data_IF_329473543674
#
_entry.id   IF_329473543674
#
_cell.length_a   1.000
_cell.length_b   1.000
_cell.length_c   1.000
_cell.angle_alpha   90.00
_cell.angle_beta   90.00
_cell.angle_gamma   90.00
#
_symmetry.space_group_name_H-M   'P 1'
#
loop_
_entity.id
_entity.type
_entity.pdbx_description
1 polymer ?
#
# COMPACT_ATOMS: atom_id res chain seq x y z
N UNK A 1 21.72 -89.38 39.43
CA UNK A 1 22.90 -89.83 38.80
C UNK A 1 22.42 -89.21 37.01
N UNK A 2 24.09 -88.86 36.68
CA UNK A 2 24.50 -88.22 35.73
C UNK A 2 24.11 -86.92 35.01
N UNK A 3 25.25 -86.26 35.06
CA UNK A 3 25.50 -84.63 34.46
C UNK A 3 25.79 -84.99 33.08
N UNK A 4 25.33 -83.83 32.38
CA UNK A 4 25.42 -83.73 30.53
C UNK A 4 25.96 -82.24 30.95
N UNK A 5 26.90 -81.32 30.76
CA UNK A 5 27.35 -80.22 30.55
C UNK A 5 27.50 -79.86 28.58
N UNK A 6 26.73 -79.05 28.67
CA UNK A 6 26.68 -78.51 26.86
C UNK A 6 27.55 -77.13 26.91
N UNK A 7 28.59 -76.97 26.38
CA UNK A 7 29.56 -76.11 26.46
C UNK A 7 28.75 -75.15 25.44
N UNK A 8 28.29 -74.29 25.14
CA UNK A 8 27.50 -72.80 24.16
C UNK A 8 28.82 -71.76 23.73
N UNK A 9 29.69 -72.09 22.88
CA UNK A 9 30.38 -70.79 22.34
C UNK A 9 29.44 -70.05 21.96
N UNK A 10 30.04 -68.64 22.81
CA UNK A 10 29.57 -67.06 22.22
C UNK A 10 30.10 -66.97 21.07
N UNK A 11 29.79 -66.37 19.88
CA UNK A 11 30.31 -65.46 18.43
C UNK A 11 29.79 -64.21 18.94
N UNK A 12 30.80 -63.32 19.16
CA UNK A 12 30.66 -61.97 19.34
C UNK A 12 30.53 -61.16 17.84
N UNK A 13 29.78 -60.86 17.22
CA UNK A 13 29.84 -60.37 16.19
C UNK A 13 29.31 -59.22 16.69
N UNK A 14 30.47 -57.96 16.41
CA UNK A 14 30.82 -56.67 16.62
C UNK A 14 29.98 -55.89 15.45
N UNK A 15 28.85 -55.29 16.32
CA UNK A 15 27.58 -53.98 15.53
C UNK A 15 28.65 -53.09 15.53
N UNK A 16 29.40 -52.17 14.48
CA UNK A 16 30.15 -51.12 14.15
C UNK A 16 28.50 -49.86 14.30
N UNK A 17 28.36 -49.07 15.48
CA UNK A 17 27.52 -48.29 15.60
C UNK A 17 28.28 -47.17 14.71
N UNK A 18 27.58 -46.72 13.50
CA UNK A 18 27.92 -45.03 13.08
C UNK A 18 26.60 -44.40 13.71
N UNK A 19 27.30 -43.73 14.51
CA UNK A 19 26.75 -42.47 15.01
C UNK A 19 26.95 -41.08 14.15
N UNK A 20 25.93 -41.20 13.10
CA UNK A 20 26.04 -40.24 11.95
C UNK A 20 25.08 -39.03 13.32
N UNK A 21 26.40 -38.06 13.52
CA UNK A 21 26.06 -37.16 13.66
C UNK A 21 25.32 -35.92 12.68
N UNK A 22 23.80 -36.08 13.63
CA UNK A 22 23.09 -35.27 12.70
C UNK A 22 23.23 -33.85 13.74
N UNK A 23 23.40 -32.89 13.19
CA UNK A 23 23.45 -31.56 13.39
C UNK A 23 21.86 -31.33 13.78
N UNK A 24 21.89 -31.49 15.02
CA UNK A 24 20.45 -30.97 15.56
C UNK A 24 20.27 -29.21 15.55
N UNK A 25 18.90 -28.90 14.17
CA UNK A 25 18.98 -27.68 14.13
C UNK A 25 18.48 -26.99 15.28
N UNK A 26 19.28 -25.76 15.18
CA UNK A 26 19.33 -25.28 16.81
C UNK A 26 18.17 -25.30 17.81
N UNK A 27 17.95 -25.13 18.49
CA UNK A 27 16.56 -24.99 19.60
C UNK A 27 16.13 -23.47 19.00
N UNK A 28 15.13 -23.90 18.26
CA UNK A 28 14.33 -22.60 17.59
C UNK A 28 13.56 -21.94 18.95
N UNK A 29 12.97 -22.19 20.13
CA UNK A 29 12.92 -22.07 21.49
C UNK A 29 13.37 -20.66 21.81
N UNK A 30 14.93 -20.41 22.05
CA UNK A 30 15.65 -19.01 22.32
C UNK A 30 15.21 -17.85 21.26
N UNK A 31 14.61 -18.07 19.77
CA UNK A 31 14.56 -16.88 19.12
C UNK A 31 13.68 -15.98 19.48
N UNK A 32 13.98 -14.59 19.71
CA UNK A 32 12.81 -13.69 19.28
C UNK A 32 13.51 -12.71 18.54
N UNK A 33 12.73 -12.13 17.59
CA UNK A 33 12.81 -11.19 16.49
C UNK A 33 11.86 -9.46 17.35
N UNK A 34 12.59 -8.60 17.06
CA UNK A 34 12.24 -7.39 17.60
C UNK A 34 11.73 -6.86 15.87
N UNK A 35 10.01 -6.53 16.29
CA UNK A 35 9.50 -6.03 14.92
C UNK A 35 9.03 -4.72 14.94
N UNK A 36 9.46 -3.98 14.56
CA UNK A 36 8.74 -2.04 14.09
C UNK A 36 7.97 -2.48 13.46
N UNK A 37 6.50 -2.20 13.93
CA UNK A 37 5.28 -2.11 12.91
C UNK A 37 4.83 -0.55 12.86
N UNK A 38 4.27 0.03 11.82
CA UNK A 38 3.49 1.53 11.14
C UNK A 38 2.34 1.25 12.05
N UNK A 39 1.62 0.05 11.75
CA UNK A 39 0.08 -0.08 12.02
C UNK A 39 0.53 0.37 13.65
N UNK A 40 -1.04 0.50 14.34
CA UNK A 40 -1.36 0.90 15.40
C UNK A 40 -2.10 -0.40 15.67
N UNK A 41 -2.03 -1.00 16.73
CA UNK A 41 -2.08 -2.58 17.53
C UNK A 41 -3.71 -2.61 17.16
N UNK A 42 -5.06 -1.35 17.23
CA UNK A 42 -6.14 -1.41 16.60
C UNK A 42 -6.40 -1.49 16.04
N UNK A 43 -5.65 -1.25 14.46
CA UNK A 43 -6.32 -0.94 13.36
C UNK A 43 -5.97 -2.91 13.15
N UNK A 44 -7.03 -3.04 11.96
CA UNK A 44 -7.42 -4.13 11.26
C UNK A 44 -5.93 -4.78 10.99
N UNK A 45 -5.16 -4.54 10.58
CA UNK A 45 -3.41 -4.56 10.18
C UNK A 45 -3.04 -5.17 11.34
N UNK A 46 -2.89 -4.30 12.32
CA UNK A 46 -2.22 -4.41 13.57
C UNK A 46 -2.87 -5.63 14.39
N UNK A 47 -4.17 -5.84 14.23
CA UNK A 47 -4.88 -6.72 14.83
C UNK A 47 -4.39 -8.60 14.23
N UNK A 48 -4.36 -8.25 12.88
CA UNK A 48 -4.02 -9.39 12.07
C UNK A 48 -2.59 -10.26 12.36
N UNK A 49 -1.66 -8.84 12.33
CA UNK A 49 -0.08 -8.94 12.35
C UNK A 49 -0.16 -9.67 14.29
N UNK A 50 -0.65 -9.00 14.95
CA UNK A 50 -0.51 -9.75 16.44
C UNK A 50 -1.09 -11.14 15.96
N UNK A 51 -1.94 -11.83 15.75
CA UNK A 51 -2.46 -12.81 15.74
C UNK A 51 -1.87 -14.10 15.07
N UNK A 52 -1.26 -13.41 13.99
CA UNK A 52 -0.25 -14.09 12.89
C UNK A 52 1.58 -14.20 13.41
N UNK A 53 1.85 -13.48 14.08
CA UNK A 53 2.86 -13.71 15.51
C UNK A 53 2.86 -14.95 16.04
N UNK A 54 1.55 -14.48 17.01
CA UNK A 54 1.33 -15.88 17.77
C UNK A 54 1.21 -17.30 17.24
N UNK A 55 0.45 -17.28 16.16
CA UNK A 55 0.69 -18.52 15.30
C UNK A 55 1.63 -19.03 14.70
N UNK A 56 3.16 -18.20 14.22
CA UNK A 56 3.93 -18.14 13.90
C UNK A 56 4.53 -18.49 15.22
N UNK A 57 5.01 -18.14 16.32
CA UNK A 57 5.47 -18.35 17.32
C UNK A 57 5.02 -20.29 18.07
N UNK A 58 3.79 -20.36 17.83
CA UNK A 58 3.24 -21.88 18.02
C UNK A 58 3.88 -22.51 17.21
N UNK A 59 3.87 -22.58 16.14
CA UNK A 59 4.11 -23.56 15.06
C UNK A 59 5.56 -23.68 14.74
N UNK A 60 6.62 -22.66 14.95
CA UNK A 60 8.04 -22.62 15.09
C UNK A 60 8.56 -22.73 16.02
N UNK A 61 8.38 -22.24 16.99
CA UNK A 61 8.72 -21.47 18.31
C UNK A 61 9.98 -20.26 18.60
N UNK A 62 10.08 -19.39 16.95
CA UNK A 62 10.24 -18.01 17.54
C UNK A 62 9.07 -17.61 17.41
N UNK A 63 9.36 -16.86 19.03
CA UNK A 63 9.06 -15.61 19.16
C UNK A 63 9.29 -14.45 18.30
N UNK A 64 7.49 -13.28 18.20
CA UNK A 64 8.49 -12.23 17.78
C UNK A 64 7.24 -11.36 18.56
N UNK A 65 7.95 -10.53 18.80
CA UNK A 65 7.72 -9.12 19.74
C UNK A 65 7.54 -7.93 18.49
N UNK A 66 5.87 -7.83 18.66
CA UNK A 66 5.85 -6.23 17.90
C UNK A 66 5.89 -4.96 18.45
N UNK A 67 5.97 -4.32 17.86
CA UNK A 67 6.37 -2.69 18.74
C UNK A 67 5.17 -2.00 17.61
N UNK A 68 4.20 -1.87 18.43
CA UNK A 68 2.95 -0.86 17.30
C UNK A 68 3.48 0.41 17.60
N UNK A 69 4.17 0.92 16.66
CA UNK A 69 4.81 2.59 16.67
C UNK A 69 3.60 3.31 16.30
N UNK A 70 2.65 3.02 15.15
CA UNK A 70 1.98 3.67 14.68
C UNK A 70 2.82 4.60 13.03
N UNK A 71 2.45 5.34 12.85
CA UNK A 71 2.97 6.52 11.58
C UNK A 71 3.69 7.03 12.60
N UNK A 72 4.56 7.31 13.95
CA UNK A 72 5.28 7.84 14.62
C UNK A 72 7.00 6.99 14.57
N UNK A 73 6.28 5.76 13.88
CA UNK A 73 7.71 5.16 13.32
C UNK A 73 8.93 5.83 12.32
N UNK A 74 7.86 6.91 11.36
CA UNK A 74 8.74 7.93 10.26
C UNK A 74 9.96 9.29 11.16
N UNK A 75 9.52 8.97 12.46
CA UNK A 75 10.30 9.87 13.27
C UNK A 75 11.57 8.87 14.23
N UNK A 76 11.29 7.78 14.68
CA UNK A 76 11.21 7.01 15.98
C UNK A 76 12.74 6.17 14.98
N UNK A 77 12.51 5.41 13.95
CA UNK A 77 13.01 4.73 13.06
C UNK A 77 14.37 4.88 13.24
N UNK A 78 14.75 5.76 12.37
CA UNK A 78 16.40 6.47 12.27
C UNK A 78 17.11 6.73 13.53
N UNK A 79 16.55 7.30 13.90
CA UNK A 79 17.20 7.38 15.30
C UNK A 79 17.39 6.10 16.01
N UNK A 80 17.26 5.58 16.59
CA UNK A 80 16.81 4.07 16.55
C UNK A 80 18.34 2.94 16.37
N UNK A 81 17.73 2.61 14.96
CA UNK A 81 18.89 2.71 13.61
C UNK A 81 20.16 2.90 14.02
N UNK A 82 20.60 4.07 13.94
CA UNK A 82 21.57 4.96 14.38
C UNK A 82 21.86 4.54 15.63
N UNK A 83 21.53 4.89 16.85
CA UNK A 83 21.82 4.30 18.28
C UNK A 83 22.49 1.96 17.79
N UNK A 84 22.09 1.93 17.09
CA UNK A 84 21.78 0.67 16.93
C UNK A 84 21.01 -0.97 18.04
N UNK A 85 20.05 -0.03 18.30
CA UNK A 85 18.76 -0.53 19.21
C UNK A 85 18.93 -2.07 18.42
N UNK A 86 17.98 -3.08 19.01
CA UNK A 86 17.73 -4.19 18.83
C UNK A 86 16.47 -4.32 17.94
N UNK A 87 16.44 -4.16 16.55
CA UNK A 87 15.50 -4.35 15.55
C UNK A 87 15.91 -5.01 14.46
N UNK A 88 15.36 -6.81 14.16
CA UNK A 88 15.04 -7.38 13.26
C UNK A 88 14.79 -7.02 11.79
N UNK A 89 13.08 -6.28 11.86
CA UNK A 89 12.51 -6.20 11.23
C UNK A 89 11.79 -4.69 11.50
N UNK A 90 11.48 -4.43 10.42
CA UNK A 90 10.36 -3.04 10.47
C UNK A 90 9.55 -3.15 9.04
N UNK A 91 8.30 -2.38 9.23
CA UNK A 91 7.90 -2.12 7.95
C UNK A 91 7.22 -0.71 7.95
N UNK A 92 6.94 0.10 6.55
CA UNK A 92 6.52 1.00 6.05
C UNK A 92 6.28 1.04 4.54
N UNK A 93 5.69 2.27 4.09
CA UNK A 93 5.83 2.21 2.72
C UNK A 93 7.15 1.69 1.75
N UNK A 94 6.97 1.35 0.47
CA UNK A 94 8.03 0.58 0.00
C UNK A 94 9.26 1.48 -0.58
N UNK A 95 8.45 2.51 -1.04
CA UNK A 95 9.76 4.11 -1.38
C UNK A 95 10.47 4.52 -0.10
N UNK A 96 9.95 4.32 1.11
CA UNK A 96 10.23 5.05 2.36
C UNK A 96 10.87 3.72 2.79
N UNK A 97 10.88 2.62 2.53
CA UNK A 97 11.53 1.79 3.83
C UNK A 97 12.83 1.61 2.65
N UNK A 98 13.16 1.64 1.41
CA UNK A 98 14.26 1.83 0.65
C UNK A 98 14.79 3.38 0.37
N UNK A 99 14.30 3.80 0.09
CA UNK A 99 15.34 5.41 0.29
C UNK A 99 15.43 5.79 1.83
N UNK A 100 14.53 6.02 2.63
CA UNK A 100 15.36 6.72 4.17
C UNK A 100 16.27 5.90 4.81
N UNK A 101 16.02 3.94 4.55
CA UNK A 101 16.67 3.30 5.64
C UNK A 101 16.92 2.13 4.45
N UNK A 102 17.04 2.47 3.40
CA UNK A 102 17.81 2.23 2.33
C UNK A 102 19.41 1.07 2.64
N UNK A 103 19.88 1.91 3.61
CA UNK A 103 21.32 1.72 4.32
C UNK A 103 21.46 0.79 5.59
N UNK A 104 20.28 0.04 5.72
CA UNK A 104 20.41 -0.56 6.93
C UNK A 104 19.78 -1.98 6.54
N UNK A 105 19.24 -2.33 5.44
CA UNK A 105 18.72 -3.19 4.54
C UNK A 105 20.19 -4.36 4.20
N UNK A 106 18.76 -5.48 4.64
CA UNK A 106 19.94 -6.77 4.30
C UNK A 106 19.33 -6.80 2.72
N UNK A 107 20.01 -7.37 1.91
CA UNK A 107 19.62 -7.85 0.64
C UNK A 107 19.51 -9.46 0.74
N UNK A 108 17.88 -9.55 -0.09
CA UNK A 108 17.17 -10.75 0.26
C UNK A 108 16.76 -11.13 -1.20
N UNK A 109 18.10 -11.62 -2.19
CA UNK A 109 17.49 -11.82 -3.26
C UNK A 109 17.74 -13.65 -3.28
N UNK A 110 18.71 -13.91 -2.29
CA UNK A 110 18.71 -15.42 -1.92
C UNK A 110 17.67 -15.64 -0.90
N UNK A 111 17.21 -14.97 -0.28
CA UNK A 111 16.04 -15.96 0.40
C UNK A 111 14.68 -15.62 -0.70
N UNK A 112 14.64 -15.19 -1.42
CA UNK A 112 13.42 -14.51 -2.73
C UNK A 112 13.43 -16.01 -3.48
N UNK A 113 14.68 -16.25 -3.48
CA UNK A 113 15.08 -17.75 -4.62
C UNK A 113 14.67 -18.72 -3.83
N UNK A 114 14.74 -18.91 -3.10
CA UNK A 114 14.54 -20.05 -1.88
C UNK A 114 12.50 -20.93 -2.15
N UNK A 115 12.32 -21.77 -1.62
CA UNK A 115 11.24 -22.53 -1.23
C UNK A 115 10.95 -22.80 0.28
N UNK A 116 9.44 -22.11 0.86
CA UNK A 116 9.13 -22.20 2.24
C UNK A 116 7.78 -23.38 2.42
N UNK A 117 7.42 -23.06 3.55
CA UNK A 117 6.59 -24.55 4.11
C UNK A 117 5.23 -23.92 3.38
N UNK A 118 4.74 -22.52 3.11
CA UNK A 118 3.86 -21.68 2.50
C UNK A 118 3.40 -21.74 1.24
N UNK A 119 4.95 -21.88 0.42
CA UNK A 119 4.98 -21.56 -1.24
C UNK A 119 4.80 -23.08 -2.11
N UNK A 120 3.84 -23.80 -1.35
CA UNK A 120 3.75 -25.35 -2.02
C UNK A 120 5.07 -25.63 -3.03
N UNK A 121 6.27 -25.36 -2.56
CA UNK A 121 7.23 -25.73 -3.56
C UNK A 121 7.96 -24.86 -4.56
N UNK A 122 7.29 -24.03 -4.61
CA UNK A 122 7.79 -22.94 -5.37
C UNK A 122 8.88 -21.81 -4.93
N UNK A 123 9.78 -21.14 -5.41
CA UNK A 123 10.54 -20.04 -4.90
C UNK A 123 9.50 -19.06 -4.53
N UNK A 124 10.04 -18.18 -3.58
CA UNK A 124 9.20 -17.45 -2.86
C UNK A 124 8.17 -15.99 -3.66
N UNK A 125 9.80 -15.82 -4.35
CA UNK A 125 9.15 -14.62 -5.51
C UNK A 125 8.73 -14.99 -6.89
N UNK A 126 8.20 -16.09 -7.05
CA UNK A 126 7.10 -16.67 -7.87
C UNK A 126 5.51 -16.73 -7.28
N UNK A 127 5.49 -16.65 -6.14
CA UNK A 127 4.10 -16.60 -5.79
C UNK A 127 3.45 -15.97 -5.10
N UNK A 128 4.79 -14.40 -5.10
CA UNK A 128 3.76 -12.91 -4.81
C UNK A 128 3.72 -12.25 -5.97
N UNK A 129 3.31 -11.25 -5.75
CA UNK A 129 3.33 -10.08 -6.67
C UNK A 129 4.45 -9.50 -7.45
N UNK A 130 4.63 -9.93 -8.87
CA UNK A 130 5.65 -9.72 -9.43
C UNK A 130 6.26 -8.48 -9.83
N UNK A 131 4.81 -7.21 -10.49
CA UNK A 131 5.13 -5.83 -10.31
C UNK A 131 5.65 -5.58 -9.56
N UNK A 132 5.13 -5.61 -7.99
CA UNK A 132 5.96 -4.88 -6.39
C UNK A 132 7.11 -5.59 -6.50
N UNK A 133 7.58 -7.00 -6.19
CA UNK A 133 8.68 -7.41 -6.31
C UNK A 133 9.93 -6.93 -6.86
N UNK A 134 9.84 -6.51 -8.58
CA UNK A 134 10.62 -5.71 -9.32
C UNK A 134 10.46 -4.24 -8.93
N UNK A 135 9.56 -3.64 -8.57
CA UNK A 135 9.60 -2.24 -7.71
C UNK A 135 10.79 -2.20 -6.61
N UNK A 136 10.19 -3.55 -5.33
CA UNK A 136 11.26 -3.40 -4.36
C UNK A 136 13.35 -3.96 -4.93
N UNK A 137 13.02 -4.46 -6.53
CA UNK A 137 14.14 -4.30 -6.77
C UNK A 137 15.12 -3.60 -7.21
N UNK A 138 14.34 -2.36 -8.01
CA UNK A 138 14.77 -1.41 -8.81
C UNK A 138 14.88 -0.34 -7.55
N UNK A 139 14.24 -0.12 -6.65
CA UNK A 139 14.41 0.45 -5.70
C UNK A 139 15.72 0.40 -4.86
N UNK A 140 16.08 -1.04 -4.79
CA UNK A 140 17.03 -1.67 -4.25
C UNK A 140 18.20 -1.64 -4.72
N UNK A 141 18.59 -0.63 -6.16
CA UNK A 141 19.75 -0.61 -7.12
C UNK A 141 20.13 -1.95 -7.77
N UNK A 142 18.87 -2.65 -8.20
CA UNK A 142 18.93 -3.94 -8.80
C UNK A 142 19.11 -4.80 -7.78
N UNK A 143 19.04 -5.04 -6.68
CA UNK A 143 18.96 -6.30 -5.47
C UNK A 143 17.40 -6.07 -5.08
N UNK A 144 17.22 -7.16 -4.33
CA UNK A 144 15.86 -6.92 -3.38
C UNK A 144 16.17 -6.76 -2.13
N UNK A 145 15.74 -5.51 -1.46
CA UNK A 145 16.12 -5.07 0.29
C UNK A 145 14.63 -5.28 0.77
N UNK A 146 13.95 -5.31 0.29
CA UNK A 146 12.00 -4.58 1.17
C UNK A 146 11.83 -6.17 0.26
N UNK A 147 11.09 -6.12 1.23
CA UNK A 147 9.53 -7.30 0.67
C UNK A 147 8.42 -6.68 0.89
N UNK A 148 7.37 -6.34 -0.26
CA UNK A 148 6.51 -5.73 -0.18
C UNK A 148 5.05 -6.44 -0.03
N UNK A 149 4.22 -6.10 0.93
CA UNK A 149 2.58 -6.74 1.40
C UNK A 149 2.00 -5.42 1.49
N UNK A 150 0.57 -6.30 1.24
CA UNK A 150 -0.56 -5.34 1.48
C UNK A 150 -0.50 -3.96 0.45
N UNK A 151 -0.24 -4.96 -0.82
CA UNK A 151 -0.52 -4.06 -2.15
C UNK A 151 -1.37 -2.57 -1.86
N UNK A 152 -1.48 -1.57 -2.79
CA UNK A 152 -2.41 -0.54 -2.82
C UNK A 152 -2.57 0.04 -4.43
N UNK A 153 -3.45 0.48 -4.58
CA UNK A 153 -3.40 1.37 -5.55
C UNK A 153 -4.32 2.82 -5.53
N UNK A 154 -3.88 3.85 -6.14
CA UNK A 154 -4.52 5.34 -6.45
C UNK A 154 -5.31 5.40 -7.17
N UNK A 155 -6.91 5.32 -6.74
CA UNK A 155 -7.49 5.31 -7.55
C UNK A 155 -9.14 6.19 -7.41
N UNK A 156 -9.71 6.29 -8.57
CA UNK A 156 -11.23 7.15 -7.87
C UNK A 156 -11.81 5.59 -7.42
N UNK A 157 -12.84 5.93 -6.05
CA UNK A 157 -13.39 5.11 -5.47
C UNK A 157 -14.80 5.38 -5.37
N UNK A 158 -15.79 4.93 -5.71
CA UNK A 158 -17.17 5.04 -6.32
C UNK A 158 -17.97 4.77 -5.42
N UNK A 159 -19.33 5.16 -5.07
CA UNK A 159 -20.49 5.01 -4.15
C UNK A 159 -21.52 4.19 -5.83
N UNK A 160 -21.60 2.51 -5.50
CA UNK A 160 -21.82 2.08 -6.93
C UNK A 160 -23.82 2.38 -6.74
N UNK A 161 -24.59 2.45 -5.07
CA UNK A 161 -25.83 3.32 -5.11
C UNK A 161 -26.02 4.34 -6.00
N UNK A 162 -25.44 5.50 -5.43
CA UNK A 162 -25.47 6.74 -6.41
C UNK A 162 -25.16 6.63 -7.75
N UNK A 163 -24.68 6.02 -8.71
CA UNK A 163 -24.16 5.39 -9.98
C UNK A 163 -25.29 4.98 -10.42
N UNK A 164 -25.98 3.91 -9.44
CA UNK A 164 -27.64 3.12 -10.78
C UNK A 164 -28.43 3.95 -10.50
N UNK A 165 -28.49 4.96 -8.83
CA UNK A 165 -29.62 5.65 -9.36
C UNK A 165 -29.69 7.31 -9.77
N UNK A 166 -28.75 7.15 -10.61
CA UNK A 166 -28.55 8.65 -11.38
C UNK A 166 -28.08 7.98 -12.66
N UNK A 167 -28.56 6.85 -12.95
CA UNK A 167 -28.64 6.13 -14.44
C UNK A 167 -27.08 5.91 -15.25
N UNK A 168 -26.11 6.59 -14.52
CA UNK A 168 -25.06 5.74 -14.87
C UNK A 168 -24.60 4.55 -15.13
N UNK A 169 -24.30 4.08 -16.10
CA UNK A 169 -24.05 2.47 -16.78
C UNK A 169 -22.50 2.29 -17.19
N UNK A 170 -21.92 2.85 -17.35
CA UNK A 170 -20.46 3.02 -18.07
C UNK A 170 -19.59 4.46 -16.80
N UNK A 171 -18.23 3.62 -16.42
CA UNK A 171 -17.06 4.45 -16.04
C UNK A 171 -16.71 5.40 -16.86
N UNK A 172 -16.43 6.64 -15.95
CA UNK A 172 -16.02 7.83 -17.00
C UNK A 172 -14.31 7.42 -17.18
N UNK A 173 -14.10 7.71 -18.81
CA UNK A 173 -12.66 7.48 -19.42
C UNK A 173 -11.95 8.59 -19.48
N UNK A 174 -13.00 9.56 -19.91
CA UNK A 174 -12.46 11.09 -19.73
C UNK A 174 -13.28 12.04 -19.23
N UNK A 175 -12.45 13.32 -19.41
CA UNK A 175 -13.46 14.05 -18.80
C UNK A 175 -14.66 14.59 -18.91
N UNK A 176 -14.76 14.85 -20.26
CA UNK A 176 -16.41 14.38 -20.41
C UNK A 176 -17.08 13.34 -20.05
N UNK A 177 -16.43 12.38 -20.02
CA UNK A 177 -17.41 11.61 -19.20
C UNK A 177 -18.09 11.76 -17.45
N UNK A 178 -16.50 12.32 -17.37
CA UNK A 178 -16.58 12.79 -15.77
C UNK A 178 -17.50 13.88 -15.19
N UNK A 179 -17.26 14.80 -16.11
CA UNK A 179 -18.54 15.88 -15.98
C UNK A 179 -20.11 15.52 -16.62
N UNK A 180 -20.20 14.61 -17.19
CA UNK A 180 -21.51 13.94 -17.31
C UNK A 180 -22.05 13.23 -16.31
N UNK A 181 -21.17 12.27 -15.60
CA UNK A 181 -21.52 11.53 -14.63
C UNK A 181 -21.94 12.97 -13.41
N UNK A 182 -21.11 13.56 -13.12
CA UNK A 182 -21.31 14.74 -12.26
C UNK A 182 -22.96 15.09 -12.30
N UNK A 183 -22.92 15.36 -13.69
CA UNK A 183 -23.92 16.52 -13.79
C UNK A 183 -25.56 15.37 -13.72
N UNK A 184 -25.59 14.19 -13.62
CA UNK A 184 -26.47 13.09 -13.42
C UNK A 184 -26.52 12.88 -11.89
N UNK A 185 -25.37 12.81 -11.33
CA UNK A 185 -25.28 12.90 -9.79
C UNK A 185 -25.64 14.02 -8.83
N UNK A 186 -25.34 15.35 -9.30
CA UNK A 186 -26.25 16.58 -9.44
C UNK A 186 -27.78 16.40 -9.39
N UNK A 187 -28.20 16.35 -10.22
CA UNK A 187 -29.78 15.60 -10.62
C UNK A 187 -30.28 14.80 -9.53
N UNK A 188 -29.61 14.37 -8.49
CA UNK A 188 -29.86 13.21 -7.75
C UNK A 188 -29.63 13.78 -6.45
N UNK A 189 -29.04 15.30 -6.06
CA UNK A 189 -29.19 15.69 -4.83
C UNK A 189 -27.55 15.37 -4.37
N UNK A 190 -26.87 14.47 -5.27
CA UNK A 190 -25.52 14.05 -4.89
C UNK A 190 -24.35 15.29 -5.80
N UNK A 191 -23.17 15.65 -4.82
CA UNK A 191 -21.91 16.14 -5.78
C UNK A 191 -21.29 14.71 -6.25
N UNK A 192 -20.23 15.40 -7.08
CA UNK A 192 -19.64 13.89 -8.23
C UNK A 192 -18.72 14.06 -7.53
N UNK A 193 -17.81 15.15 -7.12
CA UNK A 193 -16.09 14.18 -6.55
C UNK A 193 -16.18 15.50 -5.12
N UNK A 194 -15.01 14.83 -4.02
CA UNK A 194 -14.69 15.32 -3.33
C UNK A 194 -12.97 15.23 -3.00
N UNK A 195 -12.50 16.10 -2.11
CA UNK A 195 -11.14 15.46 -1.42
C UNK A 195 -10.94 15.70 -0.23
N UNK A 196 -10.01 15.65 0.42
CA UNK A 196 -9.43 16.42 2.17
C UNK A 196 -8.16 16.50 1.98
N UNK A 197 -7.20 17.59 3.08
CA UNK A 197 -5.95 18.20 3.17
C UNK A 197 -4.98 17.00 2.96
N UNK A 198 -4.92 15.65 2.95
CA UNK A 198 -4.48 14.42 2.81
C UNK A 198 -3.83 14.23 1.39
N UNK A 199 -5.00 14.64 0.71
CA UNK A 199 -4.97 13.76 -1.13
C UNK A 199 -5.11 14.95 -1.77
N UNK A 200 -5.27 16.52 -1.33
CA UNK A 200 -5.22 17.36 -2.10
C UNK A 200 -4.03 17.54 -3.28
N UNK A 201 -2.90 17.60 -3.01
CA UNK A 201 -1.74 17.13 -3.69
C UNK A 201 -1.36 16.00 -4.45
N UNK A 202 -1.93 14.58 -3.96
CA UNK A 202 -1.87 13.80 -4.97
C UNK A 202 -2.91 13.91 -5.68
N UNK A 203 -4.57 14.74 -5.96
CA UNK A 203 -5.37 14.64 -6.66
C UNK A 203 -4.86 16.23 -7.96
N UNK A 204 -3.80 17.15 -7.26
CA UNK A 204 -3.59 17.86 -8.39
C UNK A 204 -2.60 17.54 -9.16
N UNK A 205 -1.67 16.28 -8.67
CA UNK A 205 -0.41 15.92 -9.24
C UNK A 205 -0.92 14.77 -10.20
N UNK A 206 -2.47 14.21 -10.20
CA UNK A 206 -2.62 13.08 -10.76
C UNK A 206 -3.77 14.45 -12.02
N UNK A 207 -4.13 15.68 -11.43
CA UNK A 207 -4.86 16.26 -13.06
C UNK A 207 -3.66 16.57 -13.71
N UNK A 208 -2.84 16.86 -13.15
CA UNK A 208 -1.13 17.61 -14.10
C UNK A 208 -0.72 16.47 -14.84
N UNK A 209 -0.33 15.20 -14.33
CA UNK A 209 0.03 13.56 -15.53
C UNK A 209 -1.51 14.11 -16.55
N UNK A 210 -2.24 13.63 -16.14
CA UNK A 210 -3.73 13.78 -17.06
C UNK A 210 -3.22 15.12 -17.92
N UNK A 211 -2.86 16.22 -17.53
CA UNK A 211 -2.66 17.11 -18.60
C UNK A 211 -1.72 16.80 -19.66
N UNK A 212 -0.22 16.63 -18.93
CA UNK A 212 0.85 17.17 -19.76
C UNK A 212 1.33 15.95 -19.08
N UNK A 213 1.44 14.70 -18.77
CA UNK A 213 1.88 13.55 -18.75
C UNK A 213 2.63 13.30 -17.28
N UNK A 214 3.09 12.21 -16.92
CA UNK A 214 3.94 12.41 -15.43
C UNK A 214 5.43 12.79 -15.57
N UNK A 215 6.13 12.69 -16.79
CA UNK A 215 7.54 13.24 -16.61
C UNK A 215 7.54 14.78 -16.81
N UNK A 216 6.61 15.45 -17.48
CA UNK A 216 6.37 16.72 -17.79
C UNK A 216 6.24 17.18 -15.72
N UNK A 217 5.28 16.21 -15.31
CA UNK A 217 4.45 17.00 -13.80
C UNK A 217 6.06 16.90 -12.77
N UNK A 218 6.47 15.45 -13.30
CA UNK A 218 7.79 15.49 -12.25
C UNK A 218 8.39 16.61 -12.73
N UNK A 219 9.01 17.00 -14.04
CA UNK A 219 10.17 18.21 -14.11
C UNK A 219 9.14 18.97 -13.35
N UNK A 220 8.23 19.37 -13.46
CA UNK A 220 7.26 20.68 -12.53
C UNK A 220 7.91 20.70 -11.00
N UNK A 221 8.01 19.53 -10.77
CA UNK A 221 7.81 19.07 -8.78
C UNK A 221 9.70 19.45 -8.61
N UNK A 222 10.65 19.21 -9.89
CA UNK A 222 12.32 19.03 -9.54
C UNK A 222 12.76 20.68 -9.50
N UNK A 223 11.95 21.30 -10.16
CA UNK A 223 12.30 22.52 -10.50
C UNK A 223 11.60 23.40 -10.03
N UNK A 224 10.43 23.30 -9.13
CA UNK A 224 9.29 24.21 -8.45
C UNK A 224 9.06 24.89 -9.45
N UNK A 225 8.93 24.66 -10.30
CA UNK A 225 7.66 25.53 -11.57
C UNK A 225 6.47 24.90 -12.09
N UNK A 226 5.78 25.82 -11.67
CA UNK A 226 4.57 26.08 -11.61
C UNK A 226 3.50 27.39 -12.53
N UNK A 227 4.29 27.62 -13.88
CA UNK A 227 4.06 28.80 -14.51
C UNK A 227 3.30 28.04 -15.47
N UNK A 228 3.43 26.77 -15.90
CA UNK A 228 2.74 26.37 -17.46
C UNK A 228 1.36 26.72 -17.35
N UNK A 229 0.41 26.42 -18.73
CA UNK A 229 -0.35 26.73 -18.66
C UNK A 229 -1.78 25.54 -18.29
N UNK A 230 -1.01 24.23 -17.78
CA UNK A 230 -1.59 23.68 -17.26
C UNK A 230 -2.07 23.46 -15.71
N UNK A 231 -1.59 24.31 -15.33
CA UNK A 231 -2.22 25.37 -14.09
C UNK A 231 -2.88 25.95 -14.26
N UNK A 232 -3.23 26.53 -14.99
CA UNK A 232 -3.97 27.63 -15.25
C UNK A 232 -5.79 26.14 -16.05
N UNK A 233 -5.25 25.80 -16.58
CA UNK A 233 -6.41 24.30 -16.99
C UNK A 233 -6.86 23.86 -15.75
N UNK A 234 -5.89 23.45 -15.42
CA UNK A 234 -6.56 22.77 -13.80
C UNK A 234 -7.70 23.63 -12.63
N UNK A 235 -7.11 25.14 -12.53
CA UNK A 235 -7.50 26.08 -12.05
C UNK A 235 -9.17 26.47 -12.85
N UNK A 236 -9.31 26.36 -14.09
CA UNK A 236 -10.45 26.69 -15.35
C UNK A 236 -11.32 25.57 -14.76
N UNK A 237 -10.76 23.84 -14.69
CA UNK A 237 -11.68 22.89 -14.59
C UNK A 237 -12.25 23.18 -13.31
N UNK A 238 -11.71 23.31 -12.15
CA UNK A 238 -12.01 23.32 -10.74
C UNK A 238 -13.40 23.86 -10.57
N UNK A 239 -12.88 25.54 -11.17
CA UNK A 239 -13.59 26.26 -10.61
C UNK A 239 -15.25 26.12 -11.35
N UNK A 240 -14.85 25.61 -12.57
CA UNK A 240 -16.13 25.04 -13.65
C UNK A 240 -16.71 24.15 -12.64
N UNK A 241 -16.36 23.22 -12.00
CA UNK A 241 -16.80 22.20 -10.96
C UNK A 241 -17.75 22.61 -9.97
N UNK A 242 -16.95 23.07 -8.92
CA UNK A 242 -17.27 23.96 -8.12
C UNK A 242 -18.66 24.98 -8.53
N UNK A 243 -18.78 25.65 -9.36
CA UNK A 243 -19.88 26.50 -9.15
C UNK A 243 -20.98 25.45 -10.47
N UNK A 244 -20.59 24.87 -10.59
CA UNK A 244 -21.69 24.08 -11.17
C UNK A 244 -22.19 22.57 -9.95
N UNK A 245 -21.67 22.69 -8.94
CA UNK A 245 -21.99 21.86 -7.70
C UNK A 245 -21.82 20.36 -8.33
N UNK A 246 -20.68 20.14 -8.89
CA UNK A 246 -20.00 19.30 -9.01
C UNK A 246 -19.05 18.52 -8.57
N UNK A 247 -17.88 19.26 -7.70
CA UNK A 247 -17.40 19.45 -6.70
C UNK A 247 -17.77 19.94 -5.44
N UNK A 248 -17.91 18.75 -3.99
CA UNK A 248 -17.65 19.55 -2.57
C UNK A 248 -17.34 21.21 -2.51
N UNK A 249 -18.01 22.31 -2.06
CA UNK A 249 -17.81 22.95 -1.43
C UNK A 249 -16.92 22.77 0.08
N UNK A 250 -17.38 21.86 0.35
CA UNK A 250 -17.06 21.48 1.84
C UNK A 250 -15.54 20.92 1.96
N UNK A 251 -15.22 20.53 0.50
CA UNK A 251 -13.69 19.87 0.38
C UNK A 251 -12.68 20.79 1.10
N UNK A 252 -12.95 22.10 0.97
CA UNK A 252 -12.00 23.15 1.11
C UNK A 252 -11.58 22.97 2.31
N UNK A 253 -12.29 22.73 3.67
CA UNK A 253 -12.16 22.56 4.67
C UNK A 253 -12.09 20.57 5.43
N UNK A 254 -12.19 19.46 4.81
CA UNK A 254 -12.22 18.66 4.89
C UNK A 254 -10.59 17.95 5.43
N UNK A 255 -10.96 17.76 6.54
CA UNK A 255 -9.62 17.52 7.55
C UNK A 255 -10.18 15.59 7.61
N UNK A 256 -8.51 15.20 6.93
CA UNK A 256 -8.37 13.64 7.28
C UNK A 256 -8.48 13.11 8.61
N UNK A 257 -9.31 11.78 8.51
CA UNK A 257 -10.35 10.92 7.65
C UNK A 257 -12.12 11.73 8.12
N UNK A 258 -11.96 13.02 8.81
CA UNK A 258 -13.12 13.21 8.42
C UNK A 258 -14.23 13.79 7.39
N UNK A 259 -13.86 14.42 6.71
CA UNK A 259 -13.81 14.82 5.46
C UNK A 259 -15.06 13.43 4.94
N UNK A 260 -13.96 12.14 4.79
CA UNK A 260 -14.12 10.52 4.17
C UNK A 260 -15.49 10.13 4.50
N UNK A 261 -15.97 10.55 6.00
CA UNK A 261 -17.14 10.24 6.93
C UNK A 261 -18.14 11.03 6.52
N UNK A 262 -18.12 12.40 6.67
CA UNK A 262 -18.87 13.32 6.21
C UNK A 262 -19.46 13.33 4.72
N UNK A 263 -19.01 12.99 4.21
CA UNK A 263 -19.53 12.93 2.69
C UNK A 263 -19.50 11.71 2.26
N UNK A 264 -18.29 11.27 2.01
CA UNK A 264 -18.66 9.75 1.44
C UNK A 264 -19.14 8.60 1.81
N UNK A 265 -18.90 8.67 3.30
CA UNK A 265 -19.83 7.35 3.66
C UNK A 265 -21.52 7.70 4.17
N UNK A 266 -21.60 9.32 3.99
CA UNK A 266 -23.27 9.94 3.91
C UNK A 266 -23.45 9.74 2.68
N UNK A 267 -23.17 9.22 1.78
CA UNK A 267 -23.76 9.44 0.52
C UNK A 267 -24.20 11.07 -0.34
N UNK A 268 -23.13 12.23 0.61
CA UNK A 268 -23.55 13.39 -0.36
C UNK A 268 -22.44 13.59 -0.95
N UNK A 269 -21.58 12.84 -1.26
CA UNK A 269 -20.55 12.89 -2.61
C UNK A 269 -20.39 11.41 -3.18
N UNK A 270 -20.28 11.34 -4.50
CA UNK A 270 -20.24 9.35 -5.07
C UNK A 270 -19.05 9.12 -5.38
N UNK A 271 -17.93 10.17 -5.25
CA UNK A 271 -16.88 9.46 -5.93
C UNK A 271 -15.56 10.53 -5.18
N UNK A 272 -14.66 9.74 -5.08
CA UNK A 272 -13.41 10.54 -4.49
C UNK A 272 -11.77 9.67 -4.81
N UNK A 273 -11.07 10.89 -5.62
CA UNK A 273 -9.80 10.21 -6.41
C UNK A 273 -8.84 9.89 -4.59
N UNK A 274 -8.78 8.12 -4.04
CA UNK A 274 -8.15 8.22 -3.39
C UNK A 274 -7.46 7.09 -2.96
N UNK A 275 -7.90 6.38 -2.54
CA UNK A 275 -7.11 4.74 -3.03
C UNK A 275 -7.61 3.73 -2.42
N UNK A 276 -7.47 2.54 -2.88
CA UNK A 276 -8.24 1.25 -2.14
C UNK A 276 -8.12 0.47 -0.75
N UNK A 277 -7.90 1.64 0.18
CA UNK A 277 -7.86 1.51 1.57
C UNK A 277 -8.92 2.37 2.38
N UNK A 278 -9.29 3.20 1.54
CA UNK A 278 -10.92 4.08 1.89
C UNK A 278 -11.96 3.22 2.17
N UNK A 279 -12.24 1.75 1.32
CA UNK A 279 -13.53 0.93 2.06
C UNK A 279 -13.41 0.36 3.83
N UNK A 280 -12.01 0.30 3.76
CA UNK A 280 -11.29 0.29 5.03
C UNK A 280 -11.41 0.61 6.07
N UNK A 281 -10.97 2.26 5.29
CA UNK A 281 -10.73 3.46 6.73
C UNK A 281 -12.42 3.82 7.30
N UNK A 282 -13.51 3.95 6.70
CA UNK A 282 -14.89 4.13 6.37
C UNK A 282 -15.48 3.18 6.74
N UNK A 283 -15.49 1.93 6.90
CA UNK A 283 -16.00 0.95 7.13
C UNK A 283 -17.37 1.01 8.73
N UNK A 284 -16.63 1.33 9.05
CA UNK A 284 -17.64 1.42 10.67
C UNK A 284 -18.62 2.53 10.32
N UNK A 285 -18.94 3.66 9.72
CA UNK A 285 -19.42 4.66 9.33
C UNK A 285 -20.56 4.35 7.63
N UNK A 286 -19.99 3.47 7.16
CA UNK A 286 -20.65 2.87 5.84
C UNK A 286 -20.69 1.32 5.49
N UNK A 287 -20.86 0.68 6.67
CA UNK A 287 -20.92 -1.18 6.34
C UNK A 287 -21.31 -2.05 5.07
N UNK A 288 -21.99 -1.37 4.75
CA UNK A 288 -23.42 -1.85 3.54
C UNK A 288 -22.64 -1.23 2.85
N UNK A 289 -21.84 0.19 2.11
CA UNK A 289 -21.52 0.42 0.88
C UNK A 289 -21.28 0.14 -0.09
N UNK A 290 -21.68 -0.27 -0.96
CA UNK A 290 -21.61 -0.87 -2.15
C UNK A 290 -20.36 0.07 -3.41
N UNK A 291 -18.76 0.07 -3.31
CA UNK A 291 -17.70 -0.07 -3.56
C UNK A 291 -17.79 -0.36 -5.46
N UNK A 292 -17.46 0.51 -5.59
CA UNK A 292 -16.27 0.71 -7.15
C UNK A 292 -15.77 1.25 -7.29
N UNK A 293 -15.13 0.89 -8.07
CA UNK A 293 -13.17 1.93 -8.61
C UNK A 293 -12.92 1.78 -10.14
N UNK A 294 -12.40 3.37 -10.25
CA UNK A 294 -11.81 3.16 -12.05
C UNK A 294 -10.55 3.87 -12.16
N UNK A 295 -9.95 4.11 -12.78
CA UNK A 295 -8.63 5.21 -13.03
C UNK A 295 -9.26 6.30 -13.07
N UNK A 296 -8.55 7.38 -12.40
CA UNK A 296 -8.97 8.87 -12.93
C UNK A 296 -8.92 9.26 -14.58
N UNK A 297 -9.73 9.45 -14.94
CA UNK A 297 -9.84 9.72 -16.00
C UNK A 297 -8.89 10.50 -17.32
N UNK A 298 -8.70 10.46 -18.12
CA UNK A 298 -8.30 11.22 -19.46
C UNK A 298 -8.71 12.75 -19.25
N UNK A 299 -8.17 13.55 -19.19
CA UNK A 299 -8.72 15.22 -18.90
C UNK A 299 -8.04 16.51 -19.83
N UNK A 300 -6.69 15.73 -20.81
CA UNK A 300 -5.87 16.10 -21.73
C UNK A 300 -5.01 15.09 -22.39
N UNK A 301 -3.90 15.89 -22.83
CA UNK A 301 -2.83 15.37 -24.26
C UNK A 301 -1.82 14.55 -23.15
N UNK A 302 -1.84 14.62 -21.48
CA UNK A 302 -1.20 13.39 -20.82
C UNK A 302 -1.19 12.23 -20.90
N UNK A 303 -0.68 11.64 -19.81
CA UNK A 303 -1.07 9.72 -19.63
C UNK A 303 -3.09 9.82 -19.67
N UNK A 304 -2.87 8.74 -19.78
CA UNK A 304 -4.34 8.27 -19.88
C UNK A 304 -4.84 7.30 -18.70
N UNK A 305 -6.11 6.59 -18.94
CA UNK A 305 -5.97 5.52 -17.42
C UNK A 305 -5.70 4.45 -17.43
N UNK A 306 -4.25 3.74 -18.29
CA UNK A 306 -3.06 3.15 -18.16
C UNK A 306 -2.33 3.20 -16.97
N UNK A 307 -2.20 4.72 -16.65
CA UNK A 307 -1.09 5.12 -15.75
C UNK A 307 -1.66 5.68 -14.34
N UNK A 308 -1.37 4.53 -13.73
CA UNK A 308 -2.01 4.71 -12.53
C UNK A 308 -1.00 4.36 -11.19
N UNK A 309 -1.56 4.87 -9.72
CA UNK A 309 0.00 4.71 -8.68
C UNK A 309 -0.50 3.28 -7.96
N UNK A 310 0.49 2.30 -8.03
CA UNK A 310 0.73 0.76 -7.49
C UNK A 310 1.96 0.66 -6.61
N UNK A 311 1.39 0.27 -5.38
CA UNK A 311 2.47 0.33 -4.80
C UNK A 311 2.39 -0.83 -3.42
N UNK A 312 2.98 -0.16 -2.29
CA UNK A 312 2.64 -1.32 -1.10
C UNK A 312 3.32 -0.38 0.19
N UNK A 313 3.13 -1.74 0.93
CA UNK A 313 3.61 -1.19 2.35
C UNK A 313 4.95 -2.70 2.06
N UNK A 314 5.86 -2.61 3.40
CA UNK A 314 7.17 -3.07 2.76
C UNK A 314 7.80 -3.84 4.11
N UNK A 315 8.22 -4.72 4.20
CA UNK A 315 9.63 -5.01 5.28
C UNK A 315 10.87 -4.83 4.55
N UNK A 316 11.41 -4.45 5.76
CA UNK A 316 13.05 -4.38 5.61
C UNK A 316 13.18 -5.33 6.96
N UNK A 317 14.14 -5.90 6.51
CA UNK A 317 15.27 -6.85 7.24
C UNK A 317 16.35 -5.88 7.68
N UNK A 318 16.82 -5.73 9.03
CA UNK A 318 17.73 -5.13 9.67
C UNK A 318 19.05 -5.49 9.21
N UNK A 319 20.18 -5.09 8.49
CA UNK A 319 21.15 -6.11 7.84
C UNK A 319 21.99 -6.42 9.24
N UNK A 320 21.97 -5.67 10.62
CA UNK A 320 22.44 -6.45 11.55
C UNK A 320 21.62 -7.17 12.31
N UNK A 321 20.67 -7.89 12.18
CA UNK A 321 19.85 -9.11 12.81
C UNK A 321 20.80 -10.20 12.74
N UNK A 322 20.39 -10.66 13.95
CA UNK A 322 21.03 -11.58 14.32
C UNK A 322 20.51 -13.20 13.87
N UNK A 323 18.66 -12.93 12.98
CA UNK A 323 17.83 -14.11 12.90
C UNK A 323 17.52 -13.68 11.53
N UNK A 324 18.47 -13.05 10.54
CA UNK A 324 17.71 -12.96 9.18
C UNK A 324 17.04 -14.13 8.77
N UNK A 325 17.31 -15.35 8.88
CA UNK A 325 16.51 -16.46 8.18
C UNK A 325 15.18 -16.66 8.91
N UNK A 326 15.30 -16.31 10.25
CA UNK A 326 13.57 -16.38 10.82
C UNK A 326 12.83 -15.12 10.72
N UNK A 327 13.71 -14.01 10.59
CA UNK A 327 12.56 -12.89 10.31
C UNK A 327 12.27 -12.68 8.70
N UNK A 328 13.00 -13.38 7.55
CA UNK A 328 12.64 -13.68 6.13
C UNK A 328 11.32 -14.73 6.39
N UNK A 329 11.71 -15.79 7.10
CA UNK A 329 10.48 -16.89 7.65
C UNK A 329 9.04 -16.17 8.05
N UNK A 330 9.07 -15.21 8.56
CA UNK A 330 7.74 -14.81 9.38
C UNK A 330 7.57 -13.36 8.09
N UNK A 331 8.62 -13.00 7.44
CA UNK A 331 7.84 -12.33 5.93
C UNK A 331 7.09 -13.20 5.06
N UNK A 332 7.39 -14.39 4.91
CA UNK A 332 6.83 -14.94 4.34
C UNK A 332 5.75 -15.79 4.89
N UNK A 333 5.39 -15.95 5.76
CA UNK A 333 4.26 -16.47 6.82
C UNK A 333 3.64 -15.84 6.55
N UNK A 334 3.64 -13.86 6.38
CA UNK A 334 2.77 -13.18 6.59
C UNK A 334 2.26 -12.84 4.85
N UNK A 335 2.92 -13.32 4.30
CA UNK A 335 2.68 -12.73 2.44
C UNK A 335 2.50 -13.85 1.42
N UNK A 336 2.10 -15.05 2.58
CA UNK A 336 1.65 -15.83 1.24
C UNK A 336 0.88 -16.81 2.46
N UNK A 337 -0.02 -17.11 1.52
CA UNK A 337 -0.97 -18.51 2.12
C UNK A 337 -2.05 -18.06 3.39
N UNK A 338 -2.49 -18.80 3.94
CA UNK A 338 -3.82 -18.15 5.11
C UNK A 338 -3.37 -16.67 5.59
N UNK A 339 -2.18 -16.18 6.06
CA UNK A 339 -1.85 -14.91 6.50
C UNK A 339 -2.09 -13.57 5.54
N UNK A 340 -1.59 -14.16 4.51
CA UNK A 340 -1.63 -12.86 3.53
C UNK A 340 -3.28 -12.77 3.20
N UNK A 341 -4.02 -13.93 3.03
CA UNK A 341 -5.43 -14.14 3.01
C UNK A 341 -6.77 -13.60 3.78
N UNK A 342 -5.91 -13.51 4.82
CA UNK A 342 -6.70 -13.12 6.20
C UNK A 342 -6.32 -11.60 6.53
N UNK A 343 -5.22 -10.93 5.97
CA UNK A 343 -4.73 -9.40 6.01
C UNK A 343 -5.88 -9.10 4.82
N UNK A 344 -6.06 -9.46 3.93
CA UNK A 344 -6.27 -8.79 3.00
C UNK A 344 -7.86 -8.60 3.27
N UNK A 345 -8.52 -9.83 3.84
CA UNK A 345 -9.83 -9.96 3.77
C UNK A 345 -10.08 -9.09 5.19
N UNK A 346 -9.61 -8.76 6.37
CA UNK A 346 -9.62 -7.94 7.64
C UNK A 346 -9.46 -6.73 7.24
N UNK A 347 -8.51 -6.33 6.48
CA UNK A 347 -7.77 -4.73 6.36
C UNK A 347 -9.10 -4.60 4.98
N UNK A 348 -9.75 -5.54 4.36
CA UNK A 348 -10.15 -4.86 2.79
C UNK A 348 -9.23 -4.58 1.92
N UNK A 349 -7.95 -5.28 2.12
CA UNK A 349 -6.81 -4.74 1.24
C UNK A 349 -6.18 -5.64 -0.13
N UNK A 350 -5.92 -5.78 -0.55
CA UNK A 350 -5.11 -6.34 -1.73
C UNK A 350 -4.02 -7.22 -0.82
N UNK A 351 -4.18 -8.59 -1.97
CA UNK A 351 -3.45 -9.63 -1.40
C UNK A 351 -2.15 -9.50 -2.24
N UNK A 352 -0.99 -10.16 -0.96
CA UNK A 352 0.37 -10.00 -1.84
C UNK A 352 0.62 -11.32 -2.52
N UNK A 353 -0.26 -12.11 -2.14
CA UNK A 353 0.07 -13.63 -2.96
C UNK A 353 -0.73 -13.73 -4.07
N UNK A 354 0.03 -14.77 -5.16
CA UNK A 354 -1.05 -14.33 -6.70
C UNK A 354 -2.26 -15.29 -6.68
N UNK A 355 -2.40 -16.29 -5.65
CA UNK A 355 -3.06 -17.41 -5.34
C UNK A 355 -4.09 -16.56 -4.25
N UNK A 356 -3.91 -15.48 -3.87
CA UNK A 356 -4.88 -14.83 -2.73
C UNK A 356 -6.15 -14.15 -3.18
N UNK A 357 -7.21 -14.63 -3.20
CA UNK A 357 -8.65 -13.60 -3.22
C UNK A 357 -8.69 -12.77 -2.93
N UNK A 358 -9.10 -11.49 -3.70
CA UNK A 358 -9.46 -9.98 -3.69
C UNK A 358 -10.40 -9.76 -2.71
N UNK A 359 -10.52 -8.88 -1.78
CA UNK A 359 -11.94 -8.36 -1.22
C UNK A 359 -13.08 -7.74 -2.46
N UNK A 360 -14.50 -8.36 -2.42
CA UNK A 360 -15.15 -7.38 -3.11
C UNK A 360 -15.28 -6.67 -3.52
N UNK A 361 -15.63 -5.71 -2.66
CA UNK A 361 -14.84 -4.05 -2.50
C UNK A 361 -13.95 -3.56 -3.39
N UNK A 362 -13.04 -4.40 -3.31
CA UNK A 362 -11.54 -4.43 -4.60
C UNK A 362 -11.73 -4.61 -5.80
N UNK A 363 -13.06 -5.72 -6.28
CA UNK A 363 -13.07 -6.28 -7.57
C UNK A 363 -12.60 -5.07 -9.02
N UNK A 364 -13.35 -4.26 -8.86
CA UNK A 364 -13.07 -3.29 -9.86
C UNK A 364 -11.91 -2.53 -9.62
N UNK A 365 -11.39 -2.62 -8.75
CA UNK A 365 -10.54 -1.62 -8.45
C UNK A 365 -8.79 -2.35 -9.02
N UNK A 366 -8.88 -4.08 -8.92
CA UNK A 366 -8.24 -5.35 -9.69
C UNK A 366 -8.21 -5.27 -10.96
N UNK A 367 -9.49 -4.27 -11.59
CA UNK A 367 -9.25 -4.30 -13.32
C UNK A 367 -8.48 -3.39 -13.55
N UNK A 368 -8.52 -1.80 -12.74
CA UNK A 368 -7.14 -1.23 -12.82
C UNK A 368 -5.93 -1.41 -12.49
N UNK A 369 -5.63 -2.44 -11.46
CA UNK A 369 -4.32 -2.52 -11.11
C UNK A 369 -3.90 -3.28 -12.48
N UNK A 370 -4.58 -4.21 -12.82
CA UNK A 370 -4.58 -5.02 -13.90
C UNK A 370 -3.69 -4.90 -15.64
N UNK A 371 -5.04 -3.59 -15.56
CA UNK A 371 -4.73 -2.73 -17.09
C UNK A 371 -3.64 -1.55 -16.56
N UNK A 372 -2.90 -1.19 -15.74
CA UNK A 372 -2.20 -0.20 -15.62
C UNK A 372 -0.74 -1.05 -16.05
N UNK A 373 -0.58 0.42 -17.29
CA UNK A 373 0.91 -0.10 -18.19
C UNK A 373 2.01 0.77 -16.91
N UNK A 374 1.63 1.54 -17.25
CA UNK A 374 2.33 2.44 -16.28
C UNK A 374 2.13 2.89 -14.97
N UNK A 375 3.32 2.78 -13.84
CA UNK A 375 3.05 2.84 -12.93
C UNK A 375 3.53 4.27 -12.63
N UNK A 376 2.75 5.28 -11.99
CA UNK A 376 2.78 6.73 -10.99
C UNK A 376 3.31 6.55 -10.15
N UNK A 377 4.24 7.26 -9.49
CA UNK A 377 5.00 7.60 -7.87
C UNK A 377 3.60 7.86 -7.30
N UNK A 378 4.07 8.11 -5.50
CA UNK A 378 2.84 8.33 -5.14
C UNK A 378 2.59 10.02 -5.25
N UNK A 379 1.69 10.87 -5.77
CA UNK A 379 0.89 11.95 -5.84
C UNK A 379 1.49 12.57 -7.13
N UNK A 380 2.25 11.70 -8.01
CA UNK A 380 2.97 12.06 -8.82
C UNK A 380 4.22 13.14 -8.72
N UNK A 381 4.65 12.86 -7.05
CA UNK A 381 5.88 13.62 -6.97
C UNK A 381 5.49 14.98 -5.92
N UNK A 382 4.45 15.42 -6.09
CA UNK A 382 4.00 16.63 -5.38
C UNK A 382 4.00 16.31 -3.85
N UNK A 383 4.47 15.14 -3.09
CA UNK A 383 4.40 15.09 -1.71
C UNK A 383 5.95 14.66 -1.30
N UNK A 384 6.64 15.15 -2.47
CA UNK A 384 8.09 14.49 -2.34
C UNK A 384 8.79 16.27 -1.14
N UNK A 385 7.88 17.67 -1.76
CA UNK A 385 8.23 18.90 -1.83
C UNK A 385 7.58 19.37 -0.08
N UNK A 386 7.63 19.53 0.81
CA UNK A 386 6.75 19.97 1.85
C UNK A 386 6.62 21.50 1.54
N UNK A 387 7.06 21.94 0.80
CA UNK A 387 6.65 23.59 0.58
C UNK A 387 5.68 23.38 -0.96
N UNK A 388 5.85 22.86 -1.45
CA UNK A 388 5.32 22.17 -2.79
C UNK A 388 3.76 21.81 -2.28
N UNK A 389 4.02 20.47 -1.34
CA UNK A 389 2.34 20.40 -0.78
C UNK A 389 1.99 21.65 -0.18
N UNK A 390 2.41 22.22 0.80
CA UNK A 390 1.49 23.18 1.43
C UNK A 390 0.97 24.12 0.71
N UNK A 391 1.76 24.27 -0.53
CA UNK A 391 1.22 25.42 -1.43
C UNK A 391 0.13 24.90 -2.12
N UNK A 392 0.24 24.05 -2.67
CA UNK A 392 -1.05 23.05 -3.48
C UNK A 392 -2.09 23.11 -2.71
N UNK A 393 -2.44 22.61 -0.94
CA UNK A 393 -3.52 22.63 0.03
C UNK A 393 -3.30 24.17 -0.01
N UNK A 394 -3.18 25.35 0.51
CA UNK A 394 -3.77 26.62 0.41
C UNK A 394 -4.38 27.01 -0.65
N UNK A 395 -3.87 26.87 -1.84
CA UNK A 395 -4.21 27.58 -3.24
C UNK A 395 -5.57 26.70 -3.55
N UNK A 396 -5.64 25.94 -3.29
CA UNK A 396 -6.84 24.31 -4.19
C UNK A 396 -7.88 24.56 -3.22
N UNK A 397 -7.58 24.80 -1.73
CA UNK A 397 -8.66 25.00 -0.63
C UNK A 397 -9.58 26.61 -1.21
N UNK A 398 -8.44 27.71 -1.29
CA UNK A 398 -9.04 29.00 -1.74
C UNK A 398 -9.93 28.76 -3.05
N UNK A 399 -9.37 28.16 -4.03
CA UNK A 399 -9.97 28.05 -5.15
C UNK A 399 -11.55 27.09 -5.34
N UNK A 400 -10.97 26.10 -4.43
CA UNK A 400 -12.54 25.78 -4.18
C UNK A 400 -13.57 26.52 -3.06
N UNK A 401 -13.45 27.20 -2.13
CA UNK A 401 -13.83 28.20 -1.87
C UNK A 401 -14.74 29.46 -2.47
N UNK A 402 -13.65 29.64 -3.20
CA UNK A 402 -14.63 30.44 -4.40
C UNK A 402 -13.54 32.26 -4.09
N UNK A 403 -12.38 31.95 -3.27
CA UNK A 403 -11.48 33.02 -2.62
C UNK A 403 -10.63 33.33 -3.80
N UNK A 404 -10.36 32.53 -4.56
CA UNK A 404 -9.68 32.48 -5.85
C UNK A 404 -10.38 32.15 -6.91
N UNK A 405 -10.39 32.61 -8.25
CA UNK A 405 -10.59 32.61 -9.38
C UNK A 405 -9.43 31.30 -10.09
N UNK A 406 -9.15 31.07 -11.17
CA UNK A 406 -8.32 30.08 -12.36
C UNK A 406 -7.76 31.23 -12.03
N UNK A 407 -7.21 32.04 -12.89
CA UNK A 407 -6.25 32.78 -13.14
C UNK A 407 -4.79 33.01 -11.79
N UNK A 408 -6.15 33.70 -10.77
CA UNK A 408 -5.34 34.01 -9.27
C UNK A 408 -4.79 32.51 -8.45
N UNK A 409 -5.70 31.57 -9.16
CA UNK A 409 -5.56 30.19 -8.46
C UNK A 409 -3.82 29.71 -8.83
N UNK A 410 -2.96 29.79 -10.68
CA UNK A 410 -2.37 29.84 -11.32
C UNK A 410 -1.11 30.88 -11.03
N UNK A 411 -1.35 32.24 -10.64
CA UNK A 411 -0.94 33.25 -10.19
C UNK A 411 -0.40 32.88 -8.78
N UNK A 412 -1.03 32.18 -8.24
CA UNK A 412 -0.45 31.96 -7.00
C UNK A 412 0.51 30.49 -7.06
N UNK A 413 0.21 29.93 -7.43
CA UNK A 413 1.33 28.72 -7.42
C UNK A 413 2.65 28.86 -8.28
N UNK A 414 2.43 29.91 -9.30
CA UNK A 414 3.57 30.55 -10.10
C UNK A 414 4.33 31.13 -8.98
N UNK A 415 4.50 31.21 -7.75
CA UNK A 415 5.17 32.21 -6.79
C UNK A 415 5.96 31.37 -5.87
#
# INVERSE_FOLDING_TARGET
MKKQIVLMVILAAGALALTGCSKKAGDSSDVTLVYWSMWNEAEPQGQVLARAAEAFTRDTGIKVDINFNGRDIRKTLQPALDAGETIDLFDEDIERVANTWGNYLLPLDDYVSKSYSTTGGRPYGEVINKTLLDLARQLGGGQVKNIPYQPSAFVTMYNKDLFEKAGITSLPKTGEDLLAACGKLKAIGAAGITVDDAYMAAFFGYNMDRLVGADATLAMVRNNDFTGPQVLAFGQLMEMMVKNGYFSQKAASNIYPAGQVEEIATGRVAMYLNGTWLPNEIKGNAPNMRWGAFAWPAIGSGDGVEANNFGSQSFGVNKNTKYPEEAFRFIVWLTTGEWDATLARESIGIPMGNDSAWPDALAEAKVVVDSTTKRLPWAVGMEDSPDINAKIKENFAKLIMGDLNAEQFAAAMAK
#
